data_IF_880071188992
#
_entry.id   IF_880071188992
#
_cell.length_a   1.000
_cell.length_b   1.000
_cell.length_c   1.000
_cell.angle_alpha   90.00
_cell.angle_beta   90.00
_cell.angle_gamma   90.00
#
_symmetry.space_group_name_H-M   'P 1'
#
loop_
_entity.id
_entity.type
_entity.pdbx_description
1 polymer ?
#
# COMPACT_ATOMS: atom_id res chain seq x y z
N UNK A 1 11.99 28.32 -31.43
CA UNK A 1 13.02 26.78 -31.99
C UNK A 1 12.01 25.44 -31.68
N UNK A 2 11.79 24.65 -32.84
CA UNK A 2 10.98 23.26 -33.46
C UNK A 2 10.63 22.77 -32.23
N UNK A 3 9.48 22.77 -32.26
CA UNK A 3 8.42 21.34 -33.36
C UNK A 3 8.88 19.63 -31.89
N UNK A 4 7.60 19.86 -31.25
CA UNK A 4 7.18 18.57 -31.03
C UNK A 4 6.58 17.82 -32.07
N UNK A 5 7.26 16.87 -32.44
CA UNK A 5 7.02 15.48 -33.59
C UNK A 5 6.84 14.36 -32.25
N UNK A 6 5.52 14.09 -32.37
CA UNK A 6 5.45 12.74 -31.91
C UNK A 6 3.65 12.53 -33.14
N UNK A 7 3.72 11.89 -34.22
CA UNK A 7 3.16 11.12 -34.78
C UNK A 7 1.55 11.26 -33.90
N UNK A 8 0.70 12.07 -35.16
CA UNK A 8 -1.11 11.60 -35.51
C UNK A 8 -1.15 9.97 -35.64
N UNK A 9 -1.53 9.88 -34.38
CA UNK A 9 -2.49 7.93 -34.37
C UNK A 9 -3.92 8.52 -34.96
N UNK A 10 -4.68 8.77 -36.06
CA UNK A 10 -5.87 8.89 -36.45
C UNK A 10 -6.45 7.85 -36.36
N UNK A 11 -6.75 7.25 -35.32
CA UNK A 11 -7.81 5.67 -34.91
C UNK A 11 -7.90 6.26 -33.44
N UNK A 12 -9.00 6.91 -33.34
CA UNK A 12 -9.68 7.25 -32.17
C UNK A 12 -11.08 7.79 -32.32
N UNK A 13 -11.91 6.66 -32.98
CA UNK A 13 -13.39 6.94 -33.25
C UNK A 13 -14.09 7.74 -32.02
N UNK A 14 -14.54 9.09 -32.46
CA UNK A 14 -15.29 9.26 -31.42
C UNK A 14 -16.61 8.44 -30.06
N UNK A 15 -16.61 7.23 -31.12
CA UNK A 15 -17.59 6.17 -30.37
C UNK A 15 -16.69 5.45 -28.96
N UNK A 16 -15.19 6.30 -28.85
CA UNK A 16 -13.99 5.81 -27.55
C UNK A 16 -14.87 6.60 -26.69
N UNK A 17 -14.66 7.48 -26.50
CA UNK A 17 -15.08 8.24 -25.65
C UNK A 17 -16.47 8.28 -25.07
N UNK A 18 -17.53 7.83 -25.36
CA UNK A 18 -18.57 7.62 -24.64
C UNK A 18 -19.12 6.18 -24.41
N UNK A 19 -18.19 4.85 -25.00
CA UNK A 19 -18.14 3.93 -24.47
C UNK A 19 -17.45 3.47 -23.32
N UNK A 20 -16.64 4.48 -23.03
CA UNK A 20 -15.49 4.22 -21.79
C UNK A 20 -16.18 4.34 -20.40
N UNK A 21 -17.30 5.28 -19.94
CA UNK A 21 -17.41 5.50 -18.77
C UNK A 21 -18.66 4.48 -18.42
N UNK A 22 -19.52 3.63 -19.57
CA UNK A 22 -20.38 2.81 -19.40
C UNK A 22 -19.88 1.27 -18.66
N UNK A 23 -18.81 1.34 -19.68
CA UNK A 23 -17.98 0.00 -19.02
C UNK A 23 -16.92 0.27 -17.89
N UNK A 24 -16.37 1.28 -17.50
CA UNK A 24 -16.40 1.66 -15.82
C UNK A 24 -16.78 1.34 -14.81
N UNK A 25 -18.36 2.04 -15.35
CA UNK A 25 -19.42 2.05 -14.31
C UNK A 25 -20.04 0.68 -14.02
N UNK A 26 -20.17 -0.36 -14.82
CA UNK A 26 -20.08 -2.19 -14.94
C UNK A 26 -18.86 -2.98 -13.83
N UNK A 27 -17.42 -2.48 -14.55
CA UNK A 27 -16.49 -2.81 -13.70
C UNK A 27 -16.34 -2.35 -12.22
N UNK A 28 -17.33 -1.04 -12.29
CA UNK A 28 -17.14 -0.60 -10.75
C UNK A 28 -17.96 -1.29 -10.25
N UNK A 29 -19.39 -1.87 -10.60
CA UNK A 29 -20.37 -2.78 -9.99
C UNK A 29 -20.04 -4.56 -9.58
N UNK A 30 -19.24 -4.58 -10.23
CA UNK A 30 -18.56 -5.86 -10.03
C UNK A 30 -17.84 -6.27 -8.37
N UNK A 31 -18.46 -7.59 -7.42
CA UNK A 31 -17.80 -7.82 -6.13
C UNK A 31 -16.33 -7.51 -6.33
N UNK A 32 -15.87 -6.68 -4.86
CA UNK A 32 -14.41 -6.66 -4.71
C UNK A 32 -13.88 -7.45 -4.34
N UNK A 33 -14.53 -8.43 -4.36
CA UNK A 33 -13.33 -10.15 -3.22
C UNK A 33 -13.15 -10.55 -4.67
N UNK A 34 -13.70 -9.94 -5.85
CA UNK A 34 -12.81 -10.85 -6.88
C UNK A 34 -11.54 -9.61 -7.50
N UNK A 35 -11.47 -8.24 -7.48
CA UNK A 35 -10.28 -7.30 -6.96
C UNK A 35 -9.28 -7.57 -6.37
N UNK A 36 -9.98 -8.20 -5.23
CA UNK A 36 -9.30 -7.79 -3.98
C UNK A 36 -7.64 -8.32 -4.34
N UNK A 37 -7.27 -9.77 -4.57
CA UNK A 37 -6.56 -10.52 -4.68
C UNK A 37 -5.25 -9.95 -5.59
N UNK A 38 -5.64 -9.21 -7.12
CA UNK A 38 -5.04 -8.81 -7.65
C UNK A 38 -4.34 -7.63 -6.87
N UNK A 39 -5.19 -6.58 -6.34
CA UNK A 39 -4.67 -5.67 -5.62
C UNK A 39 -3.76 -5.56 -4.68
N UNK A 40 -3.92 -6.41 -3.56
CA UNK A 40 -2.88 -7.14 -2.74
C UNK A 40 -1.82 -7.93 -3.10
N UNK A 41 -2.14 -9.06 -4.38
CA UNK A 41 -0.64 -9.90 -4.35
C UNK A 41 0.72 -8.90 -4.25
N UNK A 42 0.31 -8.12 -4.85
CA UNK A 42 2.10 -7.36 -5.12
C UNK A 42 2.44 -6.55 -4.07
N UNK A 43 1.77 -6.23 -2.99
CA UNK A 43 1.87 -6.00 -1.76
C UNK A 43 2.31 -6.85 -0.08
N UNK A 44 2.14 -8.38 -0.65
CA UNK A 44 2.28 -9.12 0.38
C UNK A 44 3.88 -9.07 1.37
N UNK A 45 5.12 -8.08 0.94
CA UNK A 45 6.15 -7.62 1.56
C UNK A 45 5.64 -6.94 2.31
N UNK A 46 4.64 -5.73 2.19
CA UNK A 46 4.20 -5.09 2.74
C UNK A 46 2.90 -4.99 4.24
N UNK A 47 2.28 -6.11 3.48
CA UNK A 47 1.03 -6.51 4.70
C UNK A 47 0.80 -7.96 5.24
N UNK A 48 1.82 -8.48 4.34
CA UNK A 48 2.02 -10.02 4.89
C UNK A 48 1.38 -10.52 4.31
N UNK A 49 1.94 -12.22 3.44
CA UNK A 49 1.11 -13.26 3.06
C UNK A 49 -0.19 -13.65 3.63
N UNK A 50 -0.32 -13.37 5.22
CA UNK A 50 -1.22 -13.62 5.64
C UNK A 50 -2.45 -13.04 5.30
N UNK A 51 -2.60 -11.65 5.15
CA UNK A 51 -3.66 -11.25 4.62
C UNK A 51 -3.85 -11.07 3.14
N UNK A 52 -3.02 -11.70 2.20
CA UNK A 52 -3.15 -11.95 1.39
C UNK A 52 -4.00 -13.76 0.90
N UNK A 53 -3.63 -14.12 2.20
CA UNK A 53 -4.73 -15.99 1.64
C UNK A 53 -5.67 -15.64 2.48
N UNK A 54 -6.00 -14.60 3.31
CA UNK A 54 -7.57 -14.07 3.63
C UNK A 54 -8.32 -13.52 2.20
N UNK A 55 -7.29 -13.19 1.67
CA UNK A 55 -8.49 -12.74 0.43
C UNK A 55 -8.42 -13.39 -0.71
N UNK A 56 -7.89 -14.56 -1.14
CA UNK A 56 -7.91 -15.88 -1.21
C UNK A 56 -8.97 -16.75 -0.90
N UNK A 57 -9.42 -16.72 0.57
CA UNK A 57 -10.42 -17.37 1.25
C UNK A 57 -11.52 -16.77 0.81
N UNK A 58 -11.69 -15.39 0.79
CA UNK A 58 -12.80 -14.54 0.44
C UNK A 58 -13.13 -14.94 -0.55
N UNK A 59 -12.38 -14.87 -1.86
CA UNK A 59 -12.75 -15.28 -3.27
C UNK A 59 -13.12 -16.48 -3.40
N UNK A 60 -12.50 -17.94 -2.68
CA UNK A 60 -12.96 -19.16 -2.77
C UNK A 60 -14.57 -19.43 -2.27
N UNK A 61 -14.86 -18.41 -1.05
CA UNK A 61 -16.27 -18.98 -0.40
C UNK A 61 -17.16 -18.22 -1.28
N UNK A 62 -16.74 -17.08 -2.30
CA UNK A 62 -17.67 -16.03 -3.12
C UNK A 62 -17.39 -17.26 -4.12
N UNK A 63 -16.79 -17.59 -4.51
CA UNK A 63 -16.73 -18.46 -6.10
C UNK A 63 -17.91 -18.35 -6.65
N UNK A 64 -19.17 -19.08 -6.14
CA UNK A 64 -20.45 -19.60 -7.06
C UNK A 64 -21.16 -17.93 -7.52
N UNK A 65 -21.00 -17.62 -6.42
CA UNK A 65 -21.60 -16.28 -6.09
C UNK A 65 -20.86 -14.80 -7.24
N UNK A 66 -19.45 -15.20 -7.35
CA UNK A 66 -19.01 -14.09 -8.73
C UNK A 66 -19.35 -14.95 -10.15
N UNK A 67 -20.31 -16.02 -9.78
CA UNK A 67 -20.39 -16.74 -11.29
C UNK A 67 -19.76 -17.51 -11.74
N UNK A 68 -18.58 -17.69 -11.37
CA UNK A 68 -17.67 -18.93 -12.13
C UNK A 68 -18.10 -20.10 -11.67
N UNK A 69 -17.98 -20.60 -13.79
CA UNK A 69 -18.65 -22.08 -14.02
C UNK A 69 -17.80 -23.59 -13.02
N UNK A 70 -16.52 -23.09 -13.18
CA UNK A 70 -15.41 -23.74 -12.90
C UNK A 70 -15.30 -24.11 -11.27
N UNK A 71 -14.64 -24.94 -10.98
CA UNK A 71 -14.07 -25.30 -9.62
C UNK A 71 -13.08 -24.23 -9.63
N UNK A 72 -13.37 -23.42 -8.41
CA UNK A 72 -12.41 -22.97 -7.33
C UNK A 72 -10.81 -23.48 -7.50
N UNK A 73 -9.57 -22.59 -8.75
CA UNK A 73 -8.27 -22.86 -8.57
C UNK A 73 -7.84 -22.55 -6.83
N UNK A 74 -8.62 -22.02 -6.12
CA UNK A 74 -7.98 -22.08 -4.42
C UNK A 74 -9.34 -22.68 -3.94
N UNK A 75 -8.60 -24.12 -3.58
CA UNK A 75 -9.66 -25.00 -2.63
C UNK A 75 -9.68 -24.18 -1.21
N UNK A 76 -11.07 -24.54 -0.81
CA UNK A 76 -10.91 -24.22 0.63
C UNK A 76 -10.27 -24.91 1.60
N UNK A 77 -9.25 -24.83 2.47
CA UNK A 77 -9.11 -25.55 3.47
C UNK A 77 -9.69 -26.28 4.37
N UNK A 78 -9.18 -27.19 4.84
CA UNK A 78 -9.69 -27.84 6.16
C UNK A 78 -9.92 -26.96 7.10
N UNK A 79 -11.05 -27.37 8.27
CA UNK A 79 -11.43 -26.12 9.15
C UNK A 79 -10.62 -26.31 9.83
N UNK A 80 -9.75 -27.11 10.31
CA UNK A 80 -8.43 -26.91 11.07
C UNK A 80 -7.36 -25.80 10.93
N UNK A 81 -7.06 -25.91 9.48
CA UNK A 81 -6.19 -25.03 8.61
C UNK A 81 -6.89 -23.81 8.46
N UNK A 82 -8.22 -23.52 8.46
CA UNK A 82 -8.82 -22.33 8.49
C UNK A 82 -8.85 -21.70 9.71
N UNK A 83 -9.15 -22.49 11.01
CA UNK A 83 -8.75 -21.95 12.28
C UNK A 83 -7.37 -21.47 12.44
N UNK A 84 -6.48 -22.17 11.56
CA UNK A 84 -5.08 -21.57 12.23
C UNK A 84 -4.85 -20.25 11.70
N UNK A 85 -5.87 -20.63 10.24
CA UNK A 85 -5.39 -19.32 9.39
C UNK A 85 -6.24 -17.99 10.10
N UNK A 86 -7.40 -18.02 10.84
CA UNK A 86 -7.72 -17.04 11.61
C UNK A 86 -6.94 -16.43 13.01
N UNK A 87 -6.24 -17.32 13.58
CA UNK A 87 -5.26 -17.37 14.68
C UNK A 87 -4.11 -16.41 14.14
N UNK A 88 -3.91 -16.89 12.81
CA UNK A 88 -2.61 -16.37 12.19
C UNK A 88 -3.18 -14.64 11.42
N UNK A 89 -4.18 -14.88 10.60
CA UNK A 89 -5.05 -13.00 10.81
C UNK A 89 -5.16 -12.08 11.66
N UNK A 90 -5.72 -12.72 12.75
CA UNK A 90 -5.70 -12.11 14.27
C UNK A 90 -4.22 -11.51 15.08
N UNK A 91 -3.31 -12.20 14.75
CA UNK A 91 -1.86 -11.85 15.28
C UNK A 91 -1.32 -10.67 14.10
N UNK A 92 -1.41 -11.16 13.00
CA UNK A 92 -1.27 -10.09 11.92
C UNK A 92 -2.14 -8.45 12.57
N UNK A 93 -3.02 -8.61 12.48
CA UNK A 93 -3.66 -7.43 12.71
C UNK A 93 -2.86 -6.30 14.16
N UNK A 94 -3.11 -7.34 15.00
CA UNK A 94 -2.67 -6.86 16.43
C UNK A 94 -1.13 -6.38 16.14
N UNK A 95 -0.18 -6.84 15.44
CA UNK A 95 1.04 -6.56 14.79
C UNK A 95 1.15 -4.76 14.19
N UNK A 96 0.19 -5.09 13.16
CA UNK A 96 -0.26 -4.08 11.99
C UNK A 96 -0.61 -2.45 13.23
N UNK A 97 -1.41 -2.88 14.10
CA UNK A 97 -2.75 -2.18 15.24
C UNK A 97 -0.67 -1.74 16.20
N UNK A 98 0.15 -2.74 16.64
CA UNK A 98 1.17 -2.22 16.54
C UNK A 98 2.50 -1.48 16.52
N UNK A 99 2.59 -1.81 15.07
CA UNK A 99 3.04 -1.11 14.67
C UNK A 99 2.78 0.26 14.28
N UNK A 100 1.57 0.78 13.85
CA UNK A 100 1.11 1.98 13.71
C UNK A 100 1.02 2.87 14.84
N UNK A 101 0.70 2.20 16.34
CA UNK A 101 0.70 2.95 17.39
C UNK A 101 2.32 3.22 17.68
N UNK A 102 3.29 2.47 17.52
CA UNK A 102 4.29 3.16 17.72
C UNK A 102 5.17 3.79 16.60
N UNK A 103 4.81 3.91 15.33
CA UNK A 103 4.72 4.95 14.35
C UNK A 103 4.28 6.02 14.90
N UNK A 104 2.68 6.37 15.29
CA UNK A 104 2.15 7.63 15.68
C UNK A 104 3.01 7.80 17.00
N UNK A 105 3.61 7.10 17.73
CA UNK A 105 4.61 7.53 19.44
C UNK A 105 5.91 8.06 18.79
N UNK A 106 6.89 7.72 18.24
CA UNK A 106 7.79 7.94 17.46
C UNK A 106 7.96 9.06 16.38
N UNK A 107 6.36 9.54 16.15
CA UNK A 107 6.17 10.51 15.23
C UNK A 107 7.10 9.48 13.46
N UNK A 108 6.75 8.43 13.31
CA UNK A 108 7.49 8.18 12.45
C UNK A 108 6.18 7.59 11.24
N UNK A 109 6.69 7.89 10.07
CA UNK A 109 5.74 7.15 8.63
C UNK A 109 5.82 5.75 9.04
N UNK A 110 4.66 5.48 8.32
CA UNK A 110 4.46 3.73 8.51
C UNK A 110 5.56 2.92 7.86
N UNK A 111 6.71 3.62 7.15
CA UNK A 111 7.33 2.86 6.51
C UNK A 111 8.99 3.09 7.26
N UNK A 112 8.71 3.59 8.49
CA UNK A 112 9.72 3.44 9.90
C UNK A 112 10.72 4.81 9.30
N UNK A 113 10.50 5.60 8.79
CA UNK A 113 11.20 6.73 8.72
C UNK A 113 10.31 7.67 9.70
N UNK A 114 11.11 8.43 10.79
CA UNK A 114 11.25 9.48 11.47
C UNK A 114 10.46 10.87 10.16
N UNK A 115 9.80 11.67 10.68
CA UNK A 115 9.30 13.25 9.68
C UNK A 115 10.97 14.02 10.13
N UNK A 116 10.79 14.74 9.23
CA UNK A 116 12.11 15.52 9.05
C UNK A 116 11.79 16.46 10.09
N UNK A 117 11.12 17.20 10.76
CA UNK A 117 10.36 17.66 11.87
C UNK A 117 10.94 17.25 13.24
N UNK A 118 10.50 16.23 13.58
CA UNK A 118 10.85 14.76 14.61
C UNK A 118 12.50 15.30 14.62
N UNK A 119 13.02 14.83 13.25
CA UNK A 119 14.42 14.48 13.06
C UNK A 119 15.48 15.72 13.86
N UNK A 120 15.11 17.21 13.00
CA UNK A 120 15.21 18.54 13.26
C UNK A 120 15.06 18.98 14.80
N UNK A 121 13.85 18.41 15.36
CA UNK A 121 13.63 18.87 16.74
C UNK A 121 14.91 17.77 18.01
N UNK A 122 15.00 16.83 17.39
CA UNK A 122 16.24 16.37 18.43
C UNK A 122 17.48 17.17 18.06
N UNK A 123 17.96 17.19 17.28
CA UNK A 123 18.99 18.32 17.32
C UNK A 123 19.00 19.56 17.69
N UNK A 124 17.80 20.05 17.59
CA UNK A 124 17.72 21.09 18.07
C UNK A 124 17.58 21.51 19.76
N UNK A 125 17.21 20.49 20.17
CA UNK A 125 16.93 20.41 21.48
C UNK A 125 18.24 19.66 22.16
N UNK A 126 19.56 19.29 21.49
CA UNK A 126 20.68 18.85 22.62
C UNK A 126 21.29 19.78 22.80
N UNK A 127 20.97 20.21 24.33
CA UNK A 127 21.69 21.60 24.80
C UNK A 127 23.04 20.99 25.23
N UNK A 128 23.84 20.51 25.02
CA UNK A 128 25.16 19.58 24.88
C UNK A 128 26.13 19.19 24.04
N UNK A 129 25.44 19.24 22.86
CA UNK A 129 26.44 18.72 21.59
C UNK A 129 27.93 18.81 21.99
N UNK A 130 28.47 17.64 21.30
CA UNK A 130 29.97 17.19 21.19
C UNK A 130 30.47 18.71 20.35
N UNK A 131 31.84 18.99 20.79
CA UNK A 131 32.23 20.15 19.33
C UNK A 131 32.18 19.73 18.07
N UNK A 132 32.85 18.31 18.46
CA UNK A 132 33.13 17.54 16.93
C UNK A 132 31.78 17.10 16.14
N UNK A 133 30.51 17.17 16.78
CA UNK A 133 29.17 17.34 16.42
C UNK A 133 29.24 17.52 14.89
N UNK A 134 28.74 16.55 14.05
CA UNK A 134 28.50 17.31 12.64
C UNK A 134 27.01 18.13 12.13
N UNK A 135 26.20 17.88 13.19
CA UNK A 135 24.72 18.29 12.77
C UNK A 135 24.70 19.09 14.39
N UNK A 136 24.44 20.40 13.70
CA UNK A 136 24.14 21.11 14.98
C UNK A 136 22.94 22.52 14.66
N UNK A 137 22.37 22.34 13.35
CA UNK A 137 21.48 23.00 13.00
C UNK A 137 20.81 22.87 11.60
N UNK A 138 19.17 23.60 11.82
CA UNK A 138 18.94 23.04 10.14
C UNK A 138 19.17 22.87 9.12
N UNK A 139 20.44 24.04 8.83
CA UNK A 139 21.01 23.76 7.32
C UNK A 139 21.78 22.48 7.16
N UNK A 140 22.60 21.84 8.13
CA UNK A 140 23.21 20.57 8.33
C UNK A 140 22.19 19.29 8.54
N UNK A 141 21.03 19.88 9.30
CA UNK A 141 20.18 18.71 9.22
C UNK A 141 19.31 18.61 7.62
N UNK A 142 19.27 19.41 7.09
CA UNK A 142 19.17 19.48 5.77
C UNK A 142 19.88 19.18 4.33
N UNK A 143 21.21 19.30 4.36
CA UNK A 143 21.85 19.07 4.14
C UNK A 143 22.16 17.04 4.39
N UNK A 144 22.33 16.65 5.28
CA UNK A 144 21.73 15.09 5.67
C UNK A 144 20.40 14.21 5.22
N UNK A 145 19.48 15.31 5.13
CA UNK A 145 18.42 14.70 4.75
C UNK A 145 18.25 13.76 3.84
N UNK A 146 17.43 12.83 3.66
CA UNK A 146 17.72 11.65 2.42
C UNK A 146 16.17 12.32 0.86
N UNK A 147 15.75 12.82 1.28
CA UNK A 147 14.18 13.09 0.88
C UNK A 147 14.18 14.18 0.21
N UNK A 148 13.42 14.66 -0.81
CA UNK A 148 13.00 16.34 -0.69
C UNK A 148 11.84 16.54 -0.03
N UNK A 149 12.20 17.92 1.09
CA UNK A 149 11.14 18.46 1.78
C UNK A 149 10.28 19.42 0.88
N UNK A 150 9.10 19.00 0.79
CA UNK A 150 8.10 19.93 -0.13
C UNK A 150 8.05 21.19 0.59
N UNK A 151 8.22 22.62 -0.05
CA UNK A 151 7.66 23.68 -0.08
C UNK A 151 6.15 23.85 0.32
#
# INVERSE_FOLDING_TARGET
MVCASYVQNPIYDEQTIVYSPVKLSEAKSMDESFFRPFRYCYRTWAHGAVAFRDELIEISLRWEKLGFADSCPFPLSSPDEYAAHKKDYKRLEAAHETKHSLSGLLNATPDGWEFFEAFLQHVLEDENPEDDEPIKDEDDTRELWPFDLKE
#
